data_IF_236794092630
#
_entry.id   IF_236794092630
#
_cell.length_a   1.000
_cell.length_b   1.000
_cell.length_c   1.000
_cell.angle_alpha   90.00
_cell.angle_beta   90.00
_cell.angle_gamma   90.00
#
_symmetry.space_group_name_H-M   'P 1'
#
loop_
_entity.id
_entity.type
_entity.pdbx_description
1 polymer ?
#
# COMPACT_ATOMS: atom_id res chain seq x y z
N UNK A 1 22.33 0.40 -7.58
CA UNK A 1 22.24 -1.01 -7.85
C UNK A 1 21.32 -2.13 -6.95
N UNK A 2 20.61 -1.40 -6.32
CA UNK A 2 19.54 -2.15 -5.25
C UNK A 2 17.91 -2.49 -5.78
N UNK A 3 17.39 -1.23 -6.37
CA UNK A 3 16.48 -0.96 -6.97
C UNK A 3 16.32 -2.35 -8.04
N UNK A 4 17.28 -2.69 -8.65
CA UNK A 4 17.42 -3.30 -9.90
C UNK A 4 17.94 -5.08 -9.23
N UNK A 5 18.73 -5.24 -8.26
CA UNK A 5 18.82 -6.17 -7.71
C UNK A 5 17.65 -7.27 -7.62
N UNK A 6 17.25 -8.37 -7.79
CA UNK A 6 16.34 -9.46 -7.37
C UNK A 6 14.99 -9.50 -8.18
N UNK A 7 14.86 -9.39 -9.68
CA UNK A 7 13.82 -10.15 -10.09
C UNK A 7 13.32 -11.65 -10.07
N UNK A 8 14.57 -12.61 -9.30
CA UNK A 8 14.60 -14.47 -9.69
C UNK A 8 13.32 -14.28 -8.38
N UNK A 9 12.17 -14.36 -9.06
CA UNK A 9 11.32 -15.18 -8.30
C UNK A 9 11.80 -16.73 -8.32
N UNK A 10 12.38 -17.11 -7.25
CA UNK A 10 12.31 -18.22 -6.77
C UNK A 10 10.69 -19.09 -7.12
N UNK A 11 10.53 -20.44 -7.52
CA UNK A 11 9.02 -20.68 -7.64
C UNK A 11 8.84 -21.27 -6.19
N UNK A 12 7.45 -20.53 -5.79
CA UNK A 12 7.12 -20.43 -4.31
C UNK A 12 7.02 -21.50 -4.15
N UNK A 13 7.69 -21.26 -3.19
CA UNK A 13 8.36 -22.20 -2.02
C UNK A 13 7.49 -22.26 -1.45
N UNK A 14 6.39 -23.52 -0.36
CA UNK A 14 5.46 -22.54 0.56
C UNK A 14 5.98 -21.90 1.68
N UNK A 15 5.59 -20.91 1.52
CA UNK A 15 5.10 -19.55 2.17
C UNK A 15 5.83 -20.31 3.70
N UNK A 16 6.96 -20.21 4.61
CA UNK A 16 7.53 -20.57 5.68
C UNK A 16 6.19 -20.08 6.75
N UNK A 17 6.09 -21.07 7.41
CA UNK A 17 5.05 -20.97 8.44
C UNK A 17 5.54 -19.39 9.21
N UNK A 18 4.11 -18.45 9.47
CA UNK A 18 4.18 -17.56 10.23
C UNK A 18 4.63 -17.68 11.60
N UNK A 19 6.00 -17.16 11.97
CA UNK A 19 6.89 -17.19 13.07
C UNK A 19 6.45 -16.03 14.24
N UNK A 20 5.36 -15.10 13.14
CA UNK A 20 5.66 -13.57 14.14
C UNK A 20 3.78 -13.50 14.58
N UNK A 21 3.27 -12.13 14.42
CA UNK A 21 1.90 -12.29 15.02
C UNK A 21 1.34 -11.62 13.69
N UNK A 22 2.00 -11.49 12.05
CA UNK A 22 0.96 -11.43 11.11
C UNK A 22 0.85 -12.51 10.65
N UNK A 23 -0.25 -12.68 9.96
CA UNK A 23 -0.34 -14.04 9.50
C UNK A 23 -1.01 -14.07 7.97
N UNK A 24 -0.68 -12.98 7.54
CA UNK A 24 -1.29 -12.70 5.81
C UNK A 24 -1.29 -11.43 5.83
N UNK A 25 -2.26 -11.11 4.70
CA UNK A 25 -2.59 -9.87 3.73
C UNK A 25 -4.17 -9.86 3.98
N UNK A 26 -4.75 -8.55 3.89
CA UNK A 26 -5.99 -8.16 3.33
C UNK A 26 -5.65 -7.53 1.93
N UNK A 27 -6.75 -6.59 1.94
CA UNK A 27 -6.41 -5.36 0.76
C UNK A 27 -4.89 -4.93 1.16
N UNK A 28 -4.40 -4.28 -0.15
CA UNK A 28 -2.60 -4.20 0.20
C UNK A 28 -2.33 -2.33 0.13
N UNK A 29 -3.39 -2.10 -0.83
CA UNK A 29 -3.46 -0.38 -0.89
C UNK A 29 -5.19 -0.05 -0.94
N UNK A 30 -5.07 0.72 0.17
CA UNK A 30 -6.11 1.84 0.74
C UNK A 30 -6.17 3.15 0.75
N UNK A 31 -6.48 3.53 -0.40
CA UNK A 31 -6.74 5.06 -0.12
C UNK A 31 -7.56 5.50 -0.23
N UNK A 32 -8.04 7.01 0.68
CA UNK A 32 -9.34 7.17 0.69
C UNK A 32 -9.14 8.79 -0.76
N UNK A 33 -10.21 8.64 -0.62
CA UNK A 33 -10.48 9.67 -1.66
C UNK A 33 -11.94 10.73 -1.71
N UNK A 34 -11.85 11.68 -2.29
CA UNK A 34 -12.83 12.51 -2.79
C UNK A 34 -14.16 12.31 -3.61
N UNK A 35 -13.35 11.48 -4.56
CA UNK A 35 -14.20 11.12 -5.42
C UNK A 35 -14.22 9.48 -6.05
N UNK A 36 -15.04 8.82 -5.66
CA UNK A 36 -14.57 7.46 -5.88
C UNK A 36 -14.77 6.70 -7.33
N UNK A 37 -16.13 7.29 -8.25
CA UNK A 37 -15.94 6.87 -9.07
C UNK A 37 -14.81 7.76 -10.39
N UNK A 38 -14.16 9.00 -10.42
CA UNK A 38 -12.58 8.99 -10.72
C UNK A 38 -11.85 8.24 -10.37
N UNK A 39 -11.70 7.95 -9.17
CA UNK A 39 -10.50 6.99 -8.31
C UNK A 39 -10.78 5.61 -9.18
N UNK A 40 -11.73 4.98 -9.26
CA UNK A 40 -12.36 3.73 -10.21
C UNK A 40 -12.02 3.71 -11.42
N UNK A 41 -12.20 5.00 -12.47
CA UNK A 41 -11.39 4.69 -13.87
C UNK A 41 -10.35 4.94 -13.55
N UNK A 42 -9.16 5.94 -12.62
CA UNK A 42 -8.12 5.99 -12.93
C UNK A 42 -7.57 4.50 -12.66
N UNK A 43 -8.02 3.81 -11.44
CA UNK A 43 -7.56 2.13 -10.84
C UNK A 43 -7.41 1.23 -12.48
N UNK A 44 -9.07 1.76 -12.92
CA UNK A 44 -9.31 1.09 -13.97
C UNK A 44 -8.40 0.86 -15.33
N UNK A 45 -7.90 2.11 -15.99
CA UNK A 45 -6.85 2.47 -16.45
C UNK A 45 -5.42 1.73 -16.51
N UNK A 46 -5.36 1.34 -14.97
CA UNK A 46 -3.61 0.60 -15.26
C UNK A 46 -4.07 -0.57 -15.71
N UNK A 47 -5.61 -1.55 -15.12
CA UNK A 47 -6.01 -2.81 -15.47
C UNK A 47 -6.37 -3.24 -14.31
N UNK A 48 -6.90 -2.69 -13.43
CA UNK A 48 -7.79 -3.36 -12.03
C UNK A 48 -9.11 -3.79 -12.29
N UNK A 49 -9.38 -4.30 -12.17
CA UNK A 49 -11.13 -4.40 -12.51
C UNK A 49 -11.72 -4.80 -10.78
N UNK A 50 -12.88 -3.58 -11.11
CA UNK A 50 -14.17 -3.35 -10.67
C UNK A 50 -14.94 -3.90 -10.68
N UNK A 51 -15.82 -5.17 -10.09
CA UNK A 51 -17.06 -5.35 -9.98
C UNK A 51 -18.59 -5.05 -9.66
N UNK A 52 -19.35 -4.94 -9.81
CA UNK A 52 -21.19 -4.99 -9.11
C UNK A 52 -20.65 -2.75 -8.99
N UNK A 53 -21.95 -2.41 -7.91
CA UNK A 53 -21.99 -1.33 -7.38
C UNK A 53 -20.90 -1.03 -6.59
N UNK A 54 -20.63 0.20 -5.93
CA UNK A 54 -20.20 0.92 -5.24
C UNK A 54 -20.86 0.14 -3.39
N UNK A 55 -20.05 -0.29 -2.61
CA UNK A 55 -20.70 -0.57 -1.89
C UNK A 55 -20.91 0.67 -0.45
N UNK A 56 -21.64 0.57 0.63
CA UNK A 56 -21.80 1.65 1.17
C UNK A 56 -21.61 1.40 2.95
N UNK A 57 -20.77 1.81 3.68
CA UNK A 57 -21.11 1.61 4.91
C UNK A 57 -22.66 1.88 6.23
N UNK A 58 -22.82 3.16 5.46
CA UNK A 58 -24.07 3.81 6.15
C UNK A 58 -25.02 2.92 6.96
N UNK A 59 -25.39 1.51 6.57
CA UNK A 59 -25.73 0.37 7.69
C UNK A 59 -24.97 -0.36 8.38
N UNK A 60 -23.84 -0.20 8.64
CA UNK A 60 -22.56 -0.52 9.34
C UNK A 60 -21.96 0.14 10.21
N UNK A 61 -22.49 0.61 11.80
CA UNK A 61 -21.99 1.49 13.08
C UNK A 61 -20.59 1.08 12.95
N UNK A 62 -20.39 -0.66 13.31
CA UNK A 62 -19.08 -0.99 13.44
C UNK A 62 -17.80 -0.67 12.88
N UNK A 63 -18.19 -0.40 10.93
CA UNK A 63 -16.79 -0.15 10.05
C UNK A 63 -16.59 1.21 10.33
N UNK A 64 -17.56 2.30 10.56
CA UNK A 64 -17.73 3.11 10.90
C UNK A 64 -16.48 3.83 12.24
N UNK A 65 -17.14 2.80 12.90
CA UNK A 65 -16.37 2.92 13.96
C UNK A 65 -14.87 2.26 14.06
N UNK A 66 -14.74 1.75 13.32
CA UNK A 66 -13.40 1.30 12.84
C UNK A 66 -12.40 2.49 12.61
N UNK A 67 -13.13 3.02 11.77
CA UNK A 67 -12.32 4.39 11.06
C UNK A 67 -12.59 5.66 11.92
N UNK A 68 -12.90 5.39 13.04
CA UNK A 68 -12.57 6.28 14.04
C UNK A 68 -13.91 7.75 13.98
N UNK A 69 -15.16 6.89 12.79
CA UNK A 69 -15.97 8.51 12.46
C UNK A 69 -16.86 7.87 12.51
N UNK A 70 -17.94 7.52 13.49
CA UNK A 70 -19.21 7.08 13.53
C UNK A 70 -19.98 8.15 12.82
N UNK A 71 -19.96 9.57 12.41
CA UNK A 71 -20.99 10.57 12.08
C UNK A 71 -20.68 10.26 10.35
N UNK A 72 -19.68 9.85 9.85
CA UNK A 72 -19.07 9.46 8.37
C UNK A 72 -19.91 9.11 7.48
N UNK A 73 -19.93 9.20 6.11
CA UNK A 73 -20.18 8.34 5.42
C UNK A 73 -19.32 7.65 4.43
N UNK A 74 -19.52 6.63 4.21
CA UNK A 74 -18.46 5.65 3.56
C UNK A 74 -18.87 5.18 2.24
N UNK A 75 -18.35 5.46 1.02
CA UNK A 75 -18.58 4.58 0.31
C UNK A 75 -17.28 3.98 -0.48
N UNK A 76 -16.82 2.63 -1.11
CA UNK A 76 -15.54 2.11 -1.27
C UNK A 76 -16.19 0.93 -2.04
N UNK A 77 -15.32 0.62 -3.21
CA UNK A 77 -15.19 -0.59 -3.90
C UNK A 77 -13.53 -0.95 -4.31
N UNK A 78 -13.50 -1.98 -4.54
CA UNK A 78 -12.40 -3.11 -4.47
C UNK A 78 -11.97 -3.53 -5.45
N UNK A 79 -10.64 -2.90 -6.00
CA UNK A 79 -10.37 -3.28 -7.72
C UNK A 79 -9.50 -4.40 -7.58
N UNK A 80 -9.80 -5.10 -8.36
CA UNK A 80 -8.55 -6.69 -7.93
C UNK A 80 -7.88 -6.59 -9.73
N UNK A 81 -6.71 -7.19 -9.25
CA UNK A 81 -5.64 -7.84 -10.33
C UNK A 81 -6.36 -9.45 -10.57
N UNK A 82 -6.42 -9.87 -11.42
CA UNK A 82 -7.33 -11.10 -11.65
C UNK A 82 -6.33 -12.07 -10.84
N UNK A 83 -4.80 -12.37 -11.25
CA UNK A 83 -4.18 -13.21 -10.52
C UNK A 83 -3.17 -13.00 -9.19
N UNK A 84 -3.80 -11.71 -8.43
CA UNK A 84 -2.98 -10.97 -7.52
C UNK A 84 -4.21 -11.51 -6.09
N UNK A 85 -3.84 -11.90 -5.51
CA UNK A 85 -4.14 -12.14 -3.89
C UNK A 85 -4.87 -10.34 -3.20
N UNK A 86 -5.85 -10.30 -2.83
CA UNK A 86 -6.12 -8.93 -2.46
C UNK A 86 -6.47 -8.12 -3.48
N UNK A 87 -6.63 -6.60 -3.14
CA UNK A 87 -6.77 -5.34 -3.70
C UNK A 87 -6.91 -4.43 -3.64
N UNK A 88 -6.77 -3.33 -4.09
CA UNK A 88 -6.99 -1.90 -4.43
C UNK A 88 -8.57 -1.28 -3.82
N UNK A 89 -8.57 -1.44 -2.12
CA UNK A 89 -9.72 -0.55 -1.76
C UNK A 89 -10.34 0.15 -1.50
N UNK A 90 -10.62 1.07 -2.78
CA UNK A 90 -10.83 2.96 -2.84
C UNK A 90 -11.99 3.00 -1.86
N UNK A 91 -11.50 3.56 -0.98
CA UNK A 91 -12.88 4.60 0.37
C UNK A 91 -12.69 6.33 -0.05
N UNK A 92 -13.83 6.03 -0.32
CA UNK A 92 -14.58 8.07 -0.40
C UNK A 92 -15.24 8.32 0.99
N UNK A 93 -14.57 9.30 1.70
CA UNK A 93 -15.32 9.79 2.92
C UNK A 93 -15.98 11.43 2.54
N UNK A 94 -17.35 10.95 3.32
CA UNK A 94 -18.36 12.41 3.11
C UNK A 94 -18.62 12.73 4.42
N UNK A 95 -19.53 13.57 4.13
CA UNK A 95 -20.57 14.33 5.46
C UNK A 95 -19.34 14.54 6.75
N UNK A 96 -18.09 15.01 6.65
CA UNK A 96 -17.30 15.07 7.79
C UNK A 96 -16.37 16.41 6.94
N UNK A 97 -15.65 16.84 7.97
CA UNK A 97 -14.64 18.33 7.52
C UNK A 97 -13.52 17.09 6.91
N UNK A 98 -13.07 17.52 5.47
CA UNK A 98 -11.96 16.94 5.24
C UNK A 98 -10.46 17.90 4.88
N UNK A 99 -9.68 17.30 4.69
CA UNK A 99 -8.51 17.95 4.77
C UNK A 99 -7.32 17.56 4.17
N UNK A 100 -7.58 17.48 2.92
CA UNK A 100 -6.81 16.91 1.57
C UNK A 100 -5.06 17.10 2.37
N UNK A 101 -4.64 15.90 1.71
CA UNK A 101 -3.04 15.81 2.25
C UNK A 101 -2.31 16.01 0.63
N UNK A 102 -1.51 16.71 0.55
CA UNK A 102 -0.37 16.80 -0.32
C UNK A 102 1.12 16.01 -0.04
N UNK A 103 1.64 15.26 -0.22
CA UNK A 103 2.82 14.50 -0.24
C UNK A 103 4.02 14.80 -1.55
N UNK A 104 4.95 15.11 -0.98
CA UNK A 104 6.14 14.43 -2.07
C UNK A 104 6.67 12.97 -1.64
N UNK A 105 7.31 12.99 -2.96
CA UNK A 105 7.23 11.17 -2.43
C UNK A 105 8.50 10.63 -1.63
N UNK A 106 9.51 11.54 -1.24
CA UNK A 106 10.30 11.65 -0.09
C UNK A 106 9.63 11.69 1.19
N UNK A 107 8.78 12.40 1.48
CA UNK A 107 8.20 12.77 2.51
C UNK A 107 8.06 11.65 3.61
N UNK A 108 7.86 11.14 4.83
CA UNK A 108 7.71 10.00 5.58
C UNK A 108 6.19 9.77 5.39
N UNK A 109 5.43 9.23 5.24
CA UNK A 109 4.43 8.68 5.61
C UNK A 109 3.84 8.72 4.02
N UNK A 110 4.73 8.76 2.82
CA UNK A 110 4.32 8.67 1.17
C UNK A 110 3.78 7.51 1.19
N UNK A 111 2.88 6.75 0.57
CA UNK A 111 2.43 5.50 0.05
C UNK A 111 2.68 5.38 -1.62
N UNK A 112 3.72 4.84 -2.07
CA UNK A 112 3.29 3.86 -3.67
C UNK A 112 2.83 2.59 -3.62
N UNK A 113 1.67 2.81 -4.36
CA UNK A 113 0.94 1.39 -5.10
C UNK A 113 2.25 1.29 -6.71
N UNK A 114 2.80 -0.08 -6.39
CA UNK A 114 3.71 -0.08 -7.59
C UNK A 114 2.85 -1.33 -8.32
N UNK A 115 2.77 -1.28 -9.40
CA UNK A 115 1.85 -2.09 -10.49
C UNK A 115 3.35 -2.41 -11.55
N UNK A 116 3.07 -3.71 -11.62
CA UNK A 116 3.94 -4.22 -12.74
C UNK A 116 3.05 -5.05 -13.89
N UNK A 117 3.40 -4.12 -14.93
CA UNK A 117 2.29 -4.38 -16.07
C UNK A 117 2.74 -4.66 -17.24
N UNK A 118 2.10 -5.74 -18.33
CA UNK A 118 2.47 -5.85 -19.52
C UNK A 118 2.41 -4.44 -20.31
N UNK A 119 1.47 -3.79 -20.57
CA UNK A 119 1.31 -3.00 -21.59
C UNK A 119 1.38 -1.65 -20.38
N UNK A 120 2.70 -0.95 -20.24
CA UNK A 120 2.99 0.18 -19.87
C UNK A 120 1.94 1.72 -20.46
N UNK A 121 2.43 1.28 -22.09
CA UNK A 121 2.34 2.45 -22.75
C UNK A 121 0.85 3.05 -23.16
N UNK A 122 -0.01 2.00 -23.06
CA UNK A 122 -1.16 1.29 -23.12
C UNK A 122 -2.10 2.16 -21.94
N UNK A 123 -1.23 1.50 -20.89
CA UNK A 123 -1.68 2.35 -19.63
C UNK A 123 -2.09 3.36 -19.10
N UNK A 124 -0.38 4.17 -18.97
CA UNK A 124 -0.08 5.38 -19.41
C UNK A 124 -0.99 6.33 -20.72
N UNK A 125 -1.42 6.03 -21.71
CA UNK A 125 -1.71 6.69 -22.45
C UNK A 125 -3.35 7.32 -21.88
N UNK A 126 -3.96 6.20 -21.43
CA UNK A 126 -5.11 6.28 -20.64
C UNK A 126 -5.39 7.36 -19.14
N UNK A 127 -4.24 7.48 -18.28
CA UNK A 127 -3.98 7.97 -17.86
C UNK A 127 -3.74 9.42 -17.57
N UNK A 128 -3.32 9.76 -19.06
CA UNK A 128 -3.02 10.67 -19.78
C UNK A 128 -3.86 11.73 -19.77
N UNK A 129 -4.93 10.76 -20.50
CA UNK A 129 -6.46 11.06 -21.21
C UNK A 129 -7.30 11.68 -20.01
N UNK A 130 -7.18 10.88 -19.02
CA UNK A 130 -7.37 11.13 -17.52
C UNK A 130 -7.02 12.68 -16.81
N UNK A 131 -6.29 13.18 -17.39
CA UNK A 131 -5.64 14.20 -17.05
C UNK A 131 -4.12 14.27 -15.82
N UNK A 132 -3.94 12.39 -15.47
CA UNK A 132 -3.32 12.37 -13.92
C UNK A 132 -1.78 13.33 -13.90
N UNK A 133 -1.48 13.46 -13.02
CA UNK A 133 -0.12 14.44 -13.03
C UNK A 133 0.97 13.01 -13.20
N UNK A 134 2.00 13.81 -14.12
CA UNK A 134 3.13 12.81 -13.44
C UNK A 134 4.13 13.58 -12.79
N UNK A 135 4.48 12.76 -12.42
CA UNK A 135 5.53 12.65 -11.42
C UNK A 135 6.96 13.12 -11.87
N UNK A 136 7.06 11.29 -12.57
CA UNK A 136 8.58 11.23 -13.15
C UNK A 136 8.97 12.24 -13.80
N UNK A 137 10.41 12.70 -13.76
CA UNK A 137 10.89 13.91 -14.56
C UNK A 137 10.75 13.64 -16.12
N UNK A 138 10.39 14.78 -17.09
CA UNK A 138 10.45 14.42 -18.29
C UNK A 138 9.04 14.42 -18.72
N UNK A 139 7.81 13.89 -17.82
CA UNK A 139 6.53 14.11 -17.94
C UNK A 139 6.24 12.69 -18.57
N UNK A 140 7.27 11.41 -18.47
CA UNK A 140 6.92 9.81 -19.58
C UNK A 140 7.61 9.00 -18.74
N UNK A 141 7.13 7.98 -19.47
CA UNK A 141 8.39 6.62 -18.75
C UNK A 141 9.29 6.46 -19.20
N UNK A 142 10.37 6.42 -18.09
CA UNK A 142 11.68 6.30 -18.51
C UNK A 142 12.37 4.80 -17.89
N UNK A 143 13.66 4.69 -18.74
CA UNK A 143 14.22 3.20 -18.65
C UNK A 143 15.37 3.22 -17.33
N UNK A 144 15.02 2.37 -16.69
CA UNK A 144 15.71 2.18 -14.87
C UNK A 144 16.43 1.44 -14.66
N UNK A 145 17.83 1.38 -15.23
CA UNK A 145 18.26 0.49 -15.17
C UNK A 145 17.94 -1.45 -15.47
N UNK A 146 17.86 -2.22 -15.05
CA UNK A 146 17.52 -3.89 -14.95
C UNK A 146 15.76 -3.88 -14.77
N UNK A 147 14.89 -2.84 -13.96
CA UNK A 147 13.84 -2.54 -13.91
C UNK A 147 12.99 -2.65 -14.74
N UNK A 148 13.32 -2.37 -16.08
CA UNK A 148 12.65 -1.79 -17.06
C UNK A 148 11.89 -0.61 -17.60
N UNK A 149 11.00 -0.53 -17.74
CA UNK A 149 10.53 0.66 -17.93
C UNK A 149 9.07 1.50 -16.81
N UNK A 150 9.58 2.53 -16.47
CA UNK A 150 8.47 2.98 -15.36
C UNK A 150 8.24 4.04 -15.40
N UNK A 151 6.71 4.88 -14.70
CA UNK A 151 6.49 5.87 -15.01
C UNK A 151 5.59 6.54 -13.13
N UNK A 152 5.69 7.32 -12.47
CA UNK A 152 5.13 7.89 -11.48
C UNK A 152 4.13 8.71 -11.73
N UNK A 153 3.57 8.37 -11.39
CA UNK A 153 1.87 8.98 -11.32
C UNK A 153 1.17 9.42 -10.32
N UNK A 154 0.14 10.54 -10.01
CA UNK A 154 -0.78 10.10 -8.86
C UNK A 154 -2.06 10.25 -9.27
N UNK A 155 -2.33 9.52 -8.47
CA UNK A 155 -4.47 9.56 -8.31
C UNK A 155 -4.88 10.82 -8.38
N UNK A 156 -6.17 10.91 -8.53
CA UNK A 156 -7.30 11.99 -8.41
C UNK A 156 -7.12 12.62 -6.60
N UNK A 157 -6.57 11.99 -5.64
CA UNK A 157 -6.02 11.99 -4.49
C UNK A 157 -5.28 12.42 -4.27
N UNK A 158 -3.79 12.36 -4.85
CA UNK A 158 -2.83 12.63 -5.17
C UNK A 158 -1.67 11.51 -4.26
N UNK A 159 -2.17 10.10 -4.29
CA UNK A 159 -1.63 9.28 -3.85
C UNK A 159 -0.10 8.89 -4.97
N UNK A 160 0.73 8.29 -4.96
CA UNK A 160 1.99 7.94 -6.25
C UNK A 160 1.43 6.29 -6.46
N UNK A 161 1.32 6.38 -7.83
CA UNK A 161 1.06 5.03 -8.53
C UNK A 161 2.59 4.87 -9.21
N UNK A 162 3.23 3.40 -8.89
CA UNK A 162 4.38 3.35 -9.97
C UNK A 162 4.30 2.10 -10.40
N UNK A 163 4.01 2.76 -12.18
CA UNK A 163 3.70 1.90 -13.26
C UNK A 163 4.69 1.36 -13.38
N UNK A 164 5.47 -0.15 -13.82
CA UNK A 164 6.52 -0.84 -13.92
C UNK A 164 6.35 -1.92 -15.11
N UNK A 165 6.95 -1.89 -16.18
CA UNK A 165 6.66 -2.37 -17.66
C UNK A 165 8.24 -3.33 -17.31
N UNK A 166 8.80 -4.59 -16.56
CA UNK A 166 10.13 -5.03 -16.94
C UNK A 166 10.32 -5.47 -17.90
N UNK A 167 11.40 -5.69 -18.55
CA UNK A 167 12.30 -5.95 -19.85
C UNK A 167 11.70 -7.28 -20.15
N UNK A 168 11.54 -8.38 -19.18
CA UNK A 168 11.24 -9.65 -19.06
C UNK A 168 10.48 -9.99 -17.77
N UNK A 169 9.32 -10.21 -18.16
CA UNK A 169 8.31 -10.96 -17.22
C UNK A 169 8.50 -12.48 -16.61
N UNK A 170 8.62 -12.68 -15.58
CA UNK A 170 8.42 -14.12 -15.14
C UNK A 170 7.77 -15.17 -15.25
N UNK A 171 7.83 -16.43 -15.24
CA UNK A 171 6.69 -17.12 -15.61
C UNK A 171 5.64 -16.89 -15.35
N UNK A 172 5.41 -16.87 -13.71
CA UNK A 172 3.66 -16.96 -13.12
C UNK A 172 3.42 -15.63 -13.86
N UNK A 173 4.49 -14.05 -13.41
CA UNK A 173 3.33 -12.76 -14.28
C UNK A 173 3.05 -13.44 -16.02
N UNK A 174 4.20 -14.02 -16.65
CA UNK A 174 3.96 -14.28 -17.99
C UNK A 174 2.06 -15.00 -18.39
N UNK A 175 2.08 -16.25 -17.09
CA UNK A 175 0.73 -16.96 -17.37
C UNK A 175 -0.39 -16.23 -16.46
N UNK A 176 -0.31 -15.08 -15.79
CA UNK A 176 -1.16 -14.29 -15.18
C UNK A 176 -1.91 -13.83 -16.06
N UNK A 177 -3.49 -13.26 -15.96
CA UNK A 177 -4.61 -12.68 -16.87
C UNK A 177 -4.14 -11.14 -16.69
N UNK A 178 -4.85 -10.47 -17.95
CA UNK A 178 -4.90 -8.85 -17.63
C UNK A 178 -3.86 -8.38 -17.65
N UNK A 179 -3.59 -6.49 -17.38
CA UNK A 179 -2.76 -6.15 -17.50
C UNK A 179 -1.42 -5.74 -16.23
N UNK A 180 -2.22 -5.98 -15.18
CA UNK A 180 -1.59 -5.85 -14.07
C UNK A 180 -1.02 -7.28 -13.88
N UNK A 181 -0.41 -7.51 -13.35
CA UNK A 181 0.64 -9.10 -13.45
C UNK A 181 1.74 -9.30 -12.05
N UNK A 182 1.44 -7.91 -11.24
CA UNK A 182 2.41 -7.84 -9.84
C UNK A 182 2.18 -6.57 -9.25
N UNK A 183 2.05 -6.53 -7.66
CA UNK A 183 2.06 -5.69 -7.07
C UNK A 183 2.85 -5.57 -6.09
N UNK A 184 3.09 -4.33 -5.71
CA UNK A 184 3.96 -4.36 -4.08
C UNK A 184 3.74 -2.69 -3.93
N UNK A 185 3.88 -2.63 -2.45
CA UNK A 185 3.95 -1.25 -1.83
C UNK A 185 5.17 -0.62 -1.09
N UNK A 186 5.52 0.58 -1.82
CA UNK A 186 6.32 1.54 -1.22
C UNK A 186 6.03 2.47 -0.02
N UNK A 187 7.05 2.42 0.54
CA UNK A 187 6.80 3.16 1.99
C UNK A 187 7.94 3.89 2.07
N UNK A 188 7.75 5.53 2.35
CA UNK A 188 8.50 6.15 2.58
C UNK A 188 8.51 6.47 3.92
N UNK A 189 9.55 5.90 4.35
CA UNK A 189 9.97 5.93 6.31
C UNK A 189 10.88 7.50 6.42
N UNK A 190 10.79 7.12 7.66
CA UNK A 190 11.95 8.28 8.36
C UNK A 190 13.27 7.53 8.32
N UNK A 191 12.84 6.35 9.09
CA UNK A 191 14.39 5.89 8.66
C UNK A 191 14.49 4.23 8.77
N UNK A 192 14.76 3.93 7.94
CA UNK A 192 14.31 2.40 7.17
C UNK A 192 15.07 1.66 8.49
N UNK A 193 16.32 1.44 8.91
CA UNK A 193 16.66 0.44 9.81
C UNK A 193 15.60 0.48 11.37
N UNK A 194 15.28 1.35 11.11
CA UNK A 194 13.86 1.52 12.14
C UNK A 194 12.99 0.91 11.85
N UNK A 195 12.51 0.91 10.61
CA UNK A 195 11.06 0.45 10.06
C UNK A 195 11.15 -0.90 9.96
N UNK A 196 12.58 -1.32 9.16
CA UNK A 196 12.34 -2.75 9.12
C UNK A 196 12.27 -3.68 10.40
N UNK A 197 13.23 -3.26 11.49
CA UNK A 197 13.40 -3.48 12.79
C UNK A 197 11.72 -3.98 13.18
N UNK A 198 11.07 -2.57 13.31
CA UNK A 198 9.49 -2.78 13.75
C UNK A 198 8.60 -3.76 12.97
N UNK A 199 8.49 -3.98 11.41
CA UNK A 199 7.85 -4.69 10.74
C UNK A 199 8.37 -6.08 11.01
N UNK A 200 9.71 -6.29 10.87
CA UNK A 200 10.41 -7.85 10.99
C UNK A 200 10.38 -8.55 12.81
N UNK A 201 10.56 -7.53 13.39
CA UNK A 201 10.88 -8.14 14.96
C UNK A 201 9.53 -8.04 15.68
N UNK A 202 8.70 -7.01 15.61
CA UNK A 202 7.60 -6.86 16.17
C UNK A 202 6.58 -7.65 15.66
N UNK A 203 6.63 -7.43 14.51
CA UNK A 203 4.99 -8.00 13.30
C UNK A 203 5.23 -9.45 12.53
N UNK A 204 6.57 -9.78 12.32
CA UNK A 204 7.16 -10.96 11.88
C UNK A 204 7.27 -10.78 10.59
N UNK A 205 7.12 -10.36 9.91
CA UNK A 205 7.43 -9.86 8.40
C UNK A 205 9.09 -10.55 8.17
N UNK A 206 9.14 -11.24 7.01
CA UNK A 206 10.50 -11.88 6.35
C UNK A 206 11.19 -10.70 5.63
N UNK A 207 12.41 -10.84 5.76
CA UNK A 207 13.28 -9.42 5.11
C UNK A 207 13.89 -10.38 4.17
N UNK A 208 13.87 -10.01 2.71
CA UNK A 208 14.19 -10.07 1.75
C UNK A 208 15.56 -9.58 1.55
N UNK A 209 15.82 -8.94 2.02
CA UNK A 209 17.24 -8.21 1.73
C UNK A 209 17.61 -7.39 2.85
N UNK A 210 19.04 -7.44 3.20
CA UNK A 210 19.26 -6.68 4.19
C UNK A 210 19.08 -4.87 4.12
N UNK A 211 19.13 -4.17 4.89
CA UNK A 211 19.35 -2.60 4.00
C UNK A 211 20.44 -2.30 3.98
N UNK A 212 19.83 -2.06 2.91
CA UNK A 212 21.45 -1.35 1.34
C UNK A 212 22.24 -0.03 2.19
N UNK A 213 23.19 0.10 1.66
CA UNK A 213 23.87 2.22 1.88
C UNK A 213 23.16 2.89 1.02
N UNK A 214 23.49 3.95 1.88
CA UNK A 214 22.73 5.16 0.83
C UNK A 214 23.31 5.13 -0.55
N UNK A 215 22.77 5.25 -2.07
CA UNK A 215 22.72 5.65 -3.23
C UNK A 215 21.84 6.30 -3.97
N UNK A 216 22.52 6.53 -5.20
CA UNK A 216 21.80 8.07 -5.79
C UNK A 216 21.74 7.53 -7.63
N UNK A 217 21.15 6.57 -7.66
CA UNK A 217 21.01 6.52 -9.01
C UNK A 217 19.91 6.94 -9.83
N UNK A 218 21.04 8.15 -10.54
CA UNK A 218 20.02 9.38 -11.12
C UNK A 218 18.78 9.10 -12.03
N UNK A 219 18.91 7.67 -12.81
CA UNK A 219 17.40 7.52 -13.47
C UNK A 219 16.19 6.90 -12.22
N UNK A 220 16.32 6.32 -11.53
CA UNK A 220 16.20 5.75 -10.15
C UNK A 220 15.08 7.67 -9.24
N UNK A 221 16.53 8.61 -9.05
CA UNK A 221 15.97 9.84 -8.81
C UNK A 221 14.35 10.82 -9.39
N UNK A 222 14.99 10.61 -11.47
CA UNK A 222 14.38 10.98 -12.06
C UNK A 222 12.73 10.46 -12.40
N UNK A 223 12.88 9.09 -11.80
CA UNK A 223 11.62 8.25 -11.93
C UNK A 223 10.60 8.55 -10.60
N UNK A 224 11.35 8.96 -9.70
CA UNK A 224 10.59 9.63 -8.59
C UNK A 224 10.47 10.82 -8.25
N UNK A 225 10.99 11.61 -9.31
CA UNK A 225 11.14 12.99 -9.70
C UNK A 225 11.39 14.11 -9.47
N UNK A 226 12.73 13.26 -8.49
CA UNK A 226 13.76 14.35 -7.62
C UNK A 226 15.22 14.60 -8.41
N UNK A 227 15.28 15.78 -8.45
CA UNK A 227 16.64 16.23 -9.00
C UNK A 227 18.12 15.53 -8.34
N UNK A 228 17.89 14.79 -7.49
CA UNK A 228 19.14 14.48 -6.58
C UNK A 228 18.57 14.26 -5.44
N UNK A 229 19.71 13.55 -4.33
CA UNK A 229 19.93 13.04 -3.39
C UNK A 229 20.28 11.87 -3.32
N UNK A 230 19.95 11.15 -2.14
CA UNK A 230 20.46 9.73 -2.06
C UNK A 230 19.18 8.91 -1.30
N UNK A 231 19.16 7.46 -1.67
CA UNK A 231 17.83 6.86 -0.91
C UNK A 231 18.17 5.62 -0.35
N UNK A 232 18.02 4.94 0.49
CA UNK A 232 18.25 3.82 0.93
C UNK A 232 16.84 2.76 1.18
N UNK A 233 17.00 1.32 1.04
CA UNK A 233 15.93 0.63 0.64
C UNK A 233 15.65 -0.57 1.65
N UNK A 234 14.90 -0.95 2.46
CA UNK A 234 14.53 -2.25 3.11
C UNK A 234 13.46 -3.11 2.16
N UNK A 235 13.96 -4.37 2.04
CA UNK A 235 12.62 -4.89 1.37
C UNK A 235 12.13 -6.21 2.59
N UNK A 236 11.04 -6.04 2.68
CA UNK A 236 10.08 -7.11 3.26
C UNK A 236 9.10 -7.90 2.81
N UNK A 237 8.65 -9.35 3.39
CA UNK A 237 7.10 -9.69 2.90
C UNK A 237 6.57 -10.25 4.02
N UNK A 238 5.46 -10.09 4.04
CA UNK A 238 4.22 -10.32 4.43
C UNK A 238 3.92 -11.75 4.66
N UNK A 239 3.99 -12.41 5.71
CA UNK A 239 3.94 -13.99 5.87
C UNK A 239 2.73 -14.57 5.09
N UNK A 240 2.96 -15.43 4.40
CA UNK A 240 1.61 -15.82 3.98
C UNK A 240 0.58 -15.68 2.68
N UNK A 241 1.44 -14.25 2.28
CA UNK A 241 0.60 -13.87 1.45
C UNK A 241 1.69 -13.20 -0.09
N UNK A 242 3.10 -13.25 0.29
CA UNK A 242 3.37 -12.77 -0.80
C UNK A 242 3.69 -11.25 -0.96
N UNK A 243 3.09 -10.66 -0.71
CA UNK A 243 2.89 -9.26 -0.85
C UNK A 243 4.31 -8.62 -0.29
N UNK A 244 4.82 -8.30 -1.11
CA UNK A 244 6.64 -7.55 -0.95
C UNK A 244 6.29 -5.88 -0.62
N UNK A 245 6.68 -5.31 0.59
CA UNK A 245 6.80 -4.17 0.96
C UNK A 245 8.47 -3.76 0.77
N UNK A 246 8.49 -2.46 0.34
CA UNK A 246 9.97 -1.88 0.06
C UNK A 246 9.67 -0.73 0.73
N UNK A 247 10.39 -0.33 2.03
CA UNK A 247 10.71 0.68 2.77
C UNK A 247 11.82 1.12 2.03
N UNK A 248 11.50 3.05 2.27
CA UNK A 248 12.37 3.84 1.42
C UNK A 248 12.48 4.54 2.30
N UNK A 249 13.78 5.35 2.99
CA UNK A 249 14.53 6.96 3.42
C UNK A 249 14.88 7.69 2.07
N UNK A 250 15.17 8.92 2.71
CA UNK A 250 15.96 9.87 1.47
C UNK A 250 17.00 10.57 2.77
N UNK A 251 18.49 10.92 1.62
CA UNK A 251 19.08 11.73 2.28
C UNK A 251 19.78 12.87 1.46
N UNK A 252 19.99 13.73 1.98
CA UNK A 252 20.26 15.06 1.33
C UNK A 252 19.05 16.05 0.11
N UNK A 253 17.84 16.00 0.36
CA UNK A 253 16.87 16.35 -0.19
C UNK A 253 15.68 17.03 1.14
N UNK A 254 15.16 17.88 0.80
CA UNK A 254 14.23 18.00 2.03
C UNK A 254 12.92 17.51 2.10
N UNK A 255 12.63 17.35 3.31
CA UNK A 255 11.48 15.65 3.96
C UNK A 255 11.04 16.44 4.74
N UNK A 256 8.96 16.50 4.66
CA UNK A 256 8.64 17.26 5.19
C UNK A 256 7.37 15.98 6.01
N UNK A 257 7.56 16.16 7.40
CA UNK A 257 6.43 15.13 8.12
C UNK A 257 4.87 15.61 7.87
N UNK A 258 4.39 15.08 7.45
CA UNK A 258 2.93 15.80 7.41
C UNK A 258 1.67 14.61 7.56
N UNK A 259 1.08 15.09 8.98
CA UNK A 259 0.25 14.20 9.87
C UNK A 259 -1.13 14.35 8.60
N UNK A 260 -1.55 13.07 8.53
CA UNK A 260 -2.79 12.87 7.91
C UNK A 260 -4.14 12.44 8.61
N UNK A 261 -5.24 13.12 8.85
CA UNK A 261 -6.28 12.33 9.29
C UNK A 261 -6.56 11.00 8.55
N UNK A 262 -7.05 9.63 9.10
CA UNK A 262 -7.39 8.49 8.22
C UNK A 262 -8.99 8.96 7.26
N UNK A 263 -9.47 9.90 7.43
CA UNK A 263 -10.69 10.34 6.59
C UNK A 263 -10.32 11.10 5.19
N UNK A 264 -9.15 11.60 5.66
CA UNK A 264 -8.43 12.59 4.72
C UNK A 264 -8.02 12.24 2.89
N UNK A 265 -8.18 12.92 1.99
CA UNK A 265 -7.71 12.69 0.49
C UNK A 265 -6.62 12.47 0.70
N UNK A 266 -5.57 11.70 0.10
CA UNK A 266 -4.59 11.57 0.31
C UNK A 266 -3.88 10.36 1.04
N UNK A 267 -4.58 10.34 2.20
CA UNK A 267 -3.77 9.21 3.10
C UNK A 267 -4.56 7.44 2.54
N UNK A 268 -3.64 6.76 3.22
CA UNK A 268 -3.90 5.30 2.58
C UNK A 268 -3.61 3.92 3.84
N UNK A 269 -4.03 3.56 3.81
CA UNK A 269 -3.96 1.94 4.94
C UNK A 269 -3.89 1.05 3.83
N UNK A 270 -2.75 -0.03 4.74
CA UNK A 270 -2.51 -1.63 4.33
C UNK A 270 -3.67 -2.61 5.61
N UNK A 271 -3.61 -3.55 4.88
CA UNK A 271 -4.60 -4.41 5.86
C UNK A 271 -3.50 -5.86 6.30
N UNK A 272 -3.47 -6.21 7.11
CA UNK A 272 -2.62 -7.39 8.27
C UNK A 272 -3.73 -7.78 8.74
N UNK A 273 -3.36 -9.08 8.46
CA UNK A 273 -4.34 -10.43 8.69
C UNK A 273 -3.19 -10.99 10.49
N UNK A 274 -3.67 -10.78 11.79
CA UNK A 274 -2.86 -10.97 12.62
C UNK A 274 -3.54 -12.73 13.19
N UNK A 275 -2.96 -13.12 14.21
CA UNK A 275 -3.10 -13.67 14.98
C UNK A 275 -3.38 -13.44 15.97
N UNK A 276 -3.23 -12.56 17.07
CA UNK A 276 -3.33 -12.04 18.04
C UNK A 276 -3.62 -10.53 17.91
N UNK A 277 -4.70 -9.71 17.89
CA UNK A 277 -4.71 -8.36 17.48
C UNK A 277 -4.28 -7.26 18.68
N UNK A 278 -4.46 -7.98 19.85
CA UNK A 278 -3.96 -7.29 20.84
C UNK A 278 -2.63 -7.49 21.03
N UNK A 279 -2.00 -7.96 20.83
CA UNK A 279 -0.78 -8.22 20.93
C UNK A 279 -0.13 -7.73 19.84
N UNK A 280 -0.65 -7.75 18.97
CA UNK A 280 -0.20 -6.59 17.49
C UNK A 280 -0.47 -5.38 17.52
N UNK A 281 -1.64 -4.49 18.23
CA UNK A 281 -2.06 -3.27 18.76
C UNK A 281 -0.26 -3.34 19.97
N UNK A 282 -0.21 -3.59 20.59
CA UNK A 282 0.78 -3.51 21.82
C UNK A 282 1.58 -3.18 20.97
N UNK A 283 2.42 -3.77 20.22
CA UNK A 283 3.44 -4.06 19.41
C UNK A 283 3.73 -2.87 18.54
N UNK A 284 3.23 -2.32 18.15
CA UNK A 284 2.52 -1.05 17.10
C UNK A 284 2.88 0.27 18.19
N UNK A 285 1.91 -0.41 19.48
CA UNK A 285 1.84 0.94 20.50
C UNK A 285 3.52 1.08 21.17
N UNK A 286 3.95 0.05 21.36
CA UNK A 286 5.63 0.14 21.86
C UNK A 286 6.24 1.21 21.17
N UNK A 287 6.27 1.01 19.89
CA UNK A 287 7.01 1.57 18.62
C UNK A 287 6.73 2.61 18.82
N UNK A 288 5.57 3.27 19.10
CA UNK A 288 4.93 4.83 19.10
C UNK A 288 3.91 4.97 17.88
N UNK A 289 3.15 4.09 17.75
CA UNK A 289 1.98 4.24 17.28
C UNK A 289 0.52 4.23 17.97
N UNK A 290 0.06 4.82 17.09
CA UNK A 290 -1.51 5.52 18.05
C UNK A 290 -2.90 4.74 17.11
N UNK A 291 -3.32 4.21 18.25
CA UNK A 291 -4.78 3.36 18.16
C UNK A 291 -5.84 4.49 17.57
N UNK A 292 -6.32 4.01 16.38
CA UNK A 292 -7.33 4.92 15.80
C UNK A 292 -9.06 4.70 16.19
N UNK A 293 -9.09 3.45 16.20
CA UNK A 293 -10.58 2.95 15.87
C UNK A 293 -11.28 3.40 17.29
N UNK A 294 -12.48 4.03 17.28
CA UNK A 294 -13.21 4.42 18.60
C UNK A 294 -13.26 3.76 20.00
N UNK A 295 -13.50 3.99 20.85
CA UNK A 295 -13.21 3.15 22.23
C UNK A 295 -12.03 2.80 22.39
N UNK A 296 -10.74 3.07 21.74
CA UNK A 296 -9.23 2.47 22.25
C UNK A 296 -8.74 1.26 21.85
N UNK A 297 -10.08 0.15 21.40
CA UNK A 297 -9.72 -1.20 21.34
C UNK A 297 -10.08 -1.55 20.37
N UNK A 298 -9.66 -2.79 20.15
CA UNK A 298 -10.48 -3.04 18.89
C UNK A 298 -11.59 -3.79 19.00
N UNK A 299 -12.46 -3.82 17.70
CA UNK A 299 -14.17 -3.88 17.35
C UNK A 299 -14.44 -5.27 16.45
N UNK A 300 -15.43 -5.85 16.79
CA UNK A 300 -16.27 -7.23 16.58
C UNK A 300 -17.20 -6.20 15.48
N UNK A 301 -16.50 -6.83 14.01
CA UNK A 301 -16.84 -6.08 13.17
C UNK A 301 -17.69 -7.68 12.08
N UNK A 302 -19.14 -8.08 12.42
CA UNK A 302 -20.06 -8.96 11.52
C UNK A 302 -19.19 -9.12 10.00
N UNK A 303 -18.98 -9.88 9.69
CA UNK A 303 -18.34 -10.49 8.44
C UNK A 303 -19.24 -12.02 7.68
N UNK A 304 -20.39 -11.70 7.04
CA UNK A 304 -21.23 -12.79 7.04
C UNK A 304 -21.37 -13.81 7.66
N UNK A 305 -21.25 -15.00 8.04
CA UNK A 305 -21.34 -15.96 9.12
C UNK A 305 -19.89 -15.90 10.06
N UNK A 306 -19.27 -15.21 9.90
CA UNK A 306 -17.76 -14.69 11.03
C UNK A 306 -18.03 -13.40 11.50
N UNK A 307 -17.44 -13.33 12.84
CA UNK A 307 -17.13 -11.88 13.08
C UNK A 307 -15.83 -11.80 13.48
N UNK A 308 -14.74 -11.13 12.68
CA UNK A 308 -13.94 -10.35 12.70
C UNK A 308 -13.50 -9.35 14.10
N UNK A 309 -12.32 -9.70 14.37
CA UNK A 309 -11.95 -8.34 15.48
C UNK A 309 -11.12 -7.96 14.46
N UNK A 310 -11.34 -6.22 14.38
CA UNK A 310 -10.41 -5.54 13.32
C UNK A 310 -10.40 -4.36 14.17
N UNK A 311 -9.30 -3.57 13.93
CA UNK A 311 -8.91 -2.61 14.64
C UNK A 311 -7.70 -1.43 13.80
N UNK A 312 -7.63 -0.29 13.81
CA UNK A 312 -6.53 0.57 13.19
C UNK A 312 -5.46 0.99 13.75
N UNK A 313 -4.39 1.44 13.58
CA UNK A 313 -3.57 1.98 14.31
C UNK A 313 -3.02 2.67 13.41
N UNK A 314 -2.48 3.73 13.37
CA UNK A 314 -1.60 4.56 12.77
C UNK A 314 0.20 4.21 13.48
N UNK A 315 0.94 3.75 12.76
CA UNK A 315 2.40 4.11 13.03
C UNK A 315 3.13 4.57 13.08
N UNK A 316 4.59 4.51 13.48
CA UNK A 316 4.99 5.97 13.14
C UNK A 316 5.37 6.81 12.82
N UNK A 317 5.36 6.20 11.53
CA UNK A 317 5.69 6.92 9.98
C UNK A 317 4.56 7.41 9.41
N UNK A 318 3.65 7.44 10.24
CA UNK A 318 1.99 7.82 9.60
C UNK A 318 1.80 6.56 8.49
N UNK A 319 1.85 5.18 8.89
CA UNK A 319 0.99 4.43 8.04
C UNK A 319 -0.21 3.71 8.50
N UNK A 320 -1.65 3.87 8.00
CA UNK A 320 -2.34 3.65 8.81
C UNK A 320 -2.54 1.46 8.07
N UNK A 321 -2.59 1.65 9.52
CA UNK A 321 -2.54 -0.45 9.18
C UNK A 321 -3.87 -1.36 9.82
N UNK A 322 -4.63 -1.15 9.10
CA UNK A 322 -6.32 -2.09 9.98
C UNK A 322 -5.27 -3.62 9.95
N UNK A 323 -5.75 -3.87 11.08
CA UNK A 323 -5.36 -4.93 11.93
C UNK A 323 -6.62 -6.24 11.66
N UNK A 324 -7.08 -7.27 11.38
CA UNK A 324 -7.74 -8.41 10.76
C UNK A 324 -7.61 -9.41 11.32
N UNK A 325 -8.09 -10.10 12.51
CA UNK A 325 -8.26 -11.53 13.32
C UNK A 325 -9.80 -12.11 13.19
N UNK A 326 -9.00 -13.36 12.65
CA UNK A 326 -9.97 -14.07 12.78
C UNK A 326 -10.64 -15.00 13.93
N UNK A 327 -11.24 -14.74 14.52
CA UNK A 327 -11.54 -16.23 15.59
C UNK A 327 -11.22 -17.25 15.16
N UNK A 328 -10.91 -18.23 16.00
CA UNK A 328 -11.12 -19.82 15.31
C UNK A 328 -12.83 -20.33 15.69
N UNK A 329 -13.24 -20.74 14.56
CA UNK A 329 -14.70 -21.04 14.21
C UNK A 329 -14.87 -22.27 15.63
N UNK A 330 -15.81 -22.27 16.36
CA UNK A 330 -16.11 -23.37 17.13
C UNK A 330 -16.72 -24.03 16.56
N UNK A 331 -15.85 -25.83 16.85
CA UNK A 331 -16.44 -26.58 16.46
C UNK A 331 -18.34 -26.75 16.42
N UNK A 332 -18.49 -27.02 15.21
CA UNK A 332 -19.89 -27.00 15.17
C UNK A 332 -20.41 -28.82 15.51
#
# INVERSE_FOLDING_TARGET
MILAAGFAHAKPAAAPAATGLVVGSGNYFSPIVADLDQAIAFYGAIGFQFQGEPSTADANPQLRAMFGLPDARLRYQIGRAPSIAGGVEIIEVSKVNLEPVSRSVQDPGAITLVATVRDLDGAFAHLKQLGAPVVTRGGAPIKVGTVGRMVVVKDPAGHFIEIVQPEKLTEAQAAATGNVVGVRVRFTVRDVESAVKLYRDALGFHELASVGQYGGDAAVLDALGLSGGQYRVGQLEVPASGLQFTLIDFKGVERRTKLAGIKDPGSTRIQLRVADIDAAVAALGKAGGAFISTGGKPLDLPAGANTLKVGIVRDPDNLFVVLIHTPPQAPR
#
